data_IF_325275242870
#
_entry.id   IF_325275242870
#
_cell.length_a   1.000
_cell.length_b   1.000
_cell.length_c   1.000
_cell.angle_alpha   90.00
_cell.angle_beta   90.00
_cell.angle_gamma   90.00
#
_symmetry.space_group_name_H-M   'P 1'
#
loop_
_entity.id
_entity.type
_entity.pdbx_description
1 polymer ?
#
# COMPACT_ATOMS: atom_id res chain seq x y z
N UNK A 1 -20.10 -4.45 -26.70
CA UNK A 1 -19.28 -3.74 -25.99
C UNK A 1 -20.32 -2.81 -25.02
N UNK A 2 -21.42 -2.27 -26.18
CA UNK A 2 -22.30 -1.05 -25.41
C UNK A 2 -23.39 -1.19 -24.29
N UNK A 3 -23.60 -2.57 -24.25
CA UNK A 3 -24.77 -3.10 -23.20
C UNK A 3 -23.89 -3.04 -21.80
N UNK A 4 -22.94 -3.52 -21.97
CA UNK A 4 -22.31 -3.87 -20.42
C UNK A 4 -21.70 -2.69 -20.00
N UNK A 5 -21.29 -1.49 -20.98
CA UNK A 5 -21.19 -0.27 -20.26
C UNK A 5 -22.56 0.67 -19.92
N UNK A 6 -23.81 0.21 -20.32
CA UNK A 6 -25.08 0.62 -20.62
C UNK A 6 -25.17 0.54 -19.18
N UNK A 7 -24.96 -0.99 -18.52
CA UNK A 7 -25.34 -1.60 -17.12
C UNK A 7 -24.70 -1.12 -16.56
N UNK A 8 -23.14 -0.95 -16.57
CA UNK A 8 -22.29 -0.23 -15.13
C UNK A 8 -22.76 1.19 -15.53
N UNK A 9 -22.78 2.37 -15.98
CA UNK A 9 -23.65 3.83 -15.65
C UNK A 9 -24.64 3.37 -15.31
N UNK A 10 -25.75 2.79 -15.24
CA UNK A 10 -27.04 2.72 -14.76
C UNK A 10 -26.54 1.90 -13.19
N UNK A 11 -25.77 1.13 -12.77
CA UNK A 11 -25.50 0.58 -12.09
C UNK A 11 -24.96 2.11 -10.68
N UNK A 12 -23.72 2.77 -11.33
CA UNK A 12 -23.12 3.95 -10.82
C UNK A 12 -24.36 5.01 -10.47
N UNK A 13 -25.39 4.79 -11.51
CA UNK A 13 -26.18 6.05 -10.77
C UNK A 13 -26.91 5.43 -10.10
N UNK A 14 -27.24 4.10 -9.98
CA UNK A 14 -28.43 3.23 -8.26
C UNK A 14 -27.34 3.79 -7.70
N UNK A 15 -26.14 3.46 -7.58
CA UNK A 15 -25.63 3.73 -5.89
C UNK A 15 -24.85 5.34 -5.52
N UNK A 16 -24.83 6.12 -6.46
CA UNK A 16 -24.63 7.61 -6.47
C UNK A 16 -26.32 8.19 -5.42
N UNK A 17 -27.08 7.39 -5.95
CA UNK A 17 -28.86 8.01 -5.39
C UNK A 17 -28.87 7.01 -4.06
N UNK A 18 -28.23 6.27 -3.57
CA UNK A 18 -28.14 5.81 -1.86
C UNK A 18 -27.82 6.49 -1.32
N UNK A 19 -28.73 7.00 -0.22
CA UNK A 19 -28.28 7.63 1.54
C UNK A 19 -27.35 6.96 2.15
N UNK A 20 -26.96 6.09 1.88
CA UNK A 20 -26.14 5.43 2.36
C UNK A 20 -24.62 5.73 2.17
N UNK A 21 -24.56 5.82 0.63
CA UNK A 21 -23.09 6.14 -0.26
C UNK A 21 -22.98 7.66 0.23
N UNK A 22 -23.91 8.56 0.68
CA UNK A 22 -23.93 9.90 0.83
C UNK A 22 -23.65 10.25 2.51
N UNK A 23 -23.97 9.18 2.78
CA UNK A 23 -23.43 8.91 4.11
C UNK A 23 -21.64 8.88 4.62
N UNK A 24 -21.23 7.88 3.81
CA UNK A 24 -19.63 7.54 3.45
C UNK A 24 -18.92 8.79 3.14
N UNK A 25 -19.54 9.29 2.19
CA UNK A 25 -18.59 10.09 1.65
C UNK A 25 -18.64 11.15 2.24
N UNK A 26 -19.71 11.54 3.09
CA UNK A 26 -19.79 12.98 4.21
C UNK A 26 -18.61 12.49 5.35
N UNK A 27 -18.98 11.43 5.92
CA UNK A 27 -17.88 10.53 6.72
C UNK A 27 -16.72 11.05 6.85
N UNK A 28 -16.08 10.67 5.66
CA UNK A 28 -14.55 10.52 5.10
C UNK A 28 -14.74 12.47 4.47
N UNK A 29 -15.34 13.30 4.05
CA UNK A 29 -15.06 13.96 4.21
C UNK A 29 -14.93 15.21 5.61
N UNK A 30 -15.39 14.59 6.52
CA UNK A 30 -15.18 14.91 8.01
C UNK A 30 -14.00 14.86 8.70
N UNK A 31 -14.19 13.60 8.61
CA UNK A 31 -12.75 12.92 9.54
C UNK A 31 -12.00 13.02 8.67
N UNK A 32 -11.13 13.05 7.81
CA UNK A 32 -10.08 13.27 6.95
C UNK A 32 -9.20 14.48 7.54
N UNK A 33 -9.74 16.24 7.84
CA UNK A 33 -9.23 16.82 8.38
C UNK A 33 -9.38 17.04 9.44
N UNK A 34 -10.27 16.58 10.21
CA UNK A 34 -10.51 16.15 11.85
C UNK A 34 -9.05 15.49 12.02
N UNK A 35 -8.63 14.66 11.45
CA UNK A 35 -7.76 13.62 11.67
C UNK A 35 -6.18 14.71 11.07
N UNK A 36 -6.26 15.29 10.12
CA UNK A 36 -5.24 16.37 10.02
C UNK A 36 -4.74 17.43 11.01
N UNK A 37 -5.86 17.43 11.83
CA UNK A 37 -5.72 18.69 12.55
C UNK A 37 -5.00 18.60 13.58
N UNK A 38 -5.72 16.46 14.51
CA UNK A 38 -5.55 16.28 15.61
C UNK A 38 -4.30 15.22 15.75
N UNK A 39 -3.69 14.91 14.41
CA UNK A 39 -2.62 14.13 14.58
C UNK A 39 -1.44 14.80 15.00
N UNK A 40 -0.75 14.58 16.24
CA UNK A 40 0.26 15.20 16.54
C UNK A 40 1.84 14.50 15.99
N UNK A 41 1.42 13.09 15.50
CA UNK A 41 2.59 12.64 15.36
C UNK A 41 3.95 12.18 16.85
N UNK A 42 5.27 12.34 16.27
CA UNK A 42 6.30 12.41 16.91
C UNK A 42 6.59 14.15 17.13
N UNK A 43 5.72 14.68 17.01
CA UNK A 43 5.99 16.17 17.27
C UNK A 43 7.25 16.90 16.00
N UNK A 44 7.10 16.67 14.88
CA UNK A 44 8.19 16.80 13.73
C UNK A 44 6.73 16.77 12.72
N UNK A 45 7.01 17.78 11.78
CA UNK A 45 6.50 17.82 10.99
C UNK A 45 6.24 16.59 10.19
N UNK A 46 7.56 16.28 9.40
CA UNK A 46 7.26 14.81 8.97
C UNK A 46 6.63 13.63 9.52
N UNK A 47 6.77 13.37 10.83
CA UNK A 47 6.20 12.57 11.27
C UNK A 47 4.24 12.39 11.48
N UNK A 48 4.13 13.83 11.35
CA UNK A 48 2.96 14.21 11.23
C UNK A 48 1.94 14.00 10.03
N UNK A 49 2.89 14.18 8.89
CA UNK A 49 2.47 14.04 6.95
C UNK A 49 2.65 12.58 7.32
N UNK A 50 3.48 11.88 7.82
CA UNK A 50 3.53 10.43 7.42
C UNK A 50 2.44 9.41 8.01
N UNK A 51 2.00 10.07 9.58
CA UNK A 51 1.09 9.19 10.10
C UNK A 51 -0.45 9.56 9.55
N UNK A 52 -0.51 11.04 9.12
CA UNK A 52 -1.91 11.26 8.31
C UNK A 52 -2.18 10.56 7.13
N UNK A 53 -0.93 10.38 6.63
CA UNK A 53 -1.30 10.08 5.17
C UNK A 53 -1.31 8.53 5.47
N UNK A 54 -0.65 7.64 6.60
CA UNK A 54 -0.46 6.13 6.40
C UNK A 54 -2.21 5.95 7.07
N UNK A 55 -2.58 6.53 8.21
CA UNK A 55 -3.77 6.29 8.94
C UNK A 55 -4.98 7.04 8.17
N UNK A 56 -4.80 7.90 7.59
CA UNK A 56 -6.05 8.36 6.72
C UNK A 56 -6.22 7.59 5.18
N UNK A 57 -5.25 7.07 4.70
CA UNK A 57 -5.34 6.05 3.57
C UNK A 57 -6.13 4.31 4.10
N UNK A 58 -5.54 4.20 5.31
CA UNK A 58 -6.15 2.57 5.86
C UNK A 58 -7.60 3.19 6.36
N UNK A 59 -8.12 4.36 6.56
CA UNK A 59 -9.29 4.65 7.36
C UNK A 59 -10.33 4.51 6.18
N UNK A 60 -9.77 5.43 4.86
CA UNK A 60 -10.33 5.53 3.64
C UNK A 60 -10.37 4.26 3.02
N UNK A 61 -9.95 3.51 2.93
CA UNK A 61 -10.06 1.98 2.55
C UNK A 61 -10.76 0.80 3.71
N UNK A 62 -10.59 0.86 4.70
CA UNK A 62 -12.04 0.33 5.29
C UNK A 62 -13.69 0.81 4.99
N UNK A 63 -13.41 1.96 5.27
CA UNK A 63 -14.69 2.39 4.93
C UNK A 63 -14.98 2.27 3.52
N UNK A 64 -14.17 2.63 2.14
CA UNK A 64 -14.68 2.22 1.00
C UNK A 64 -14.90 0.95 0.88
N UNK A 65 -14.36 -0.57 1.68
CA UNK A 65 -14.54 -1.57 1.86
C UNK A 65 -15.81 -1.62 2.04
N UNK A 66 -16.15 -1.50 3.31
CA UNK A 66 -17.77 -1.19 3.68
C UNK A 66 -18.87 -1.10 2.92
N UNK A 67 -18.53 0.62 2.04
CA UNK A 67 -19.20 0.85 1.48
C UNK A 67 -19.11 0.10 0.00
N UNK A 68 -18.45 -0.89 -0.28
CA UNK A 68 -18.03 -1.13 -1.73
C UNK A 68 -19.50 -2.89 -1.71
N UNK A 69 -19.18 -3.72 -0.02
CA UNK A 69 -19.84 -4.23 -0.09
C UNK A 69 -21.55 -4.39 0.14
N UNK A 70 -21.66 -2.95 0.95
CA UNK A 70 -23.06 -2.67 0.75
C UNK A 70 -23.21 -2.29 -0.37
N UNK A 71 -22.82 -1.83 -1.27
CA UNK A 71 -23.89 -1.27 -2.67
C UNK A 71 -23.50 -2.57 -3.41
N UNK A 72 -23.05 -3.17 -3.28
CA UNK A 72 -22.90 -4.99 -3.90
C UNK A 72 -24.13 -5.23 -3.72
N UNK A 73 -24.17 -5.62 -2.20
CA UNK A 73 -25.83 -6.57 -1.59
C UNK A 73 -26.56 -5.59 -2.42
N UNK A 74 -26.98 -3.93 -2.06
CA UNK A 74 -27.88 -3.57 -2.43
C UNK A 74 -28.05 -3.61 -3.88
N UNK A 75 -27.32 -3.04 -4.96
CA UNK A 75 -27.55 -3.27 -6.43
C UNK A 75 -27.92 -4.39 -6.64
N UNK A 76 -27.81 -5.69 -5.96
CA UNK A 76 -28.14 -6.87 -5.85
C UNK A 76 -29.37 -6.99 -5.44
N UNK A 77 -30.13 -7.09 -4.65
CA UNK A 77 -31.39 -7.13 -3.85
C UNK A 77 -32.23 -6.14 -4.68
N UNK A 78 -32.09 -4.82 -4.92
CA UNK A 78 -33.00 -4.12 -5.72
C UNK A 78 -33.20 -4.27 -6.90
N UNK A 79 -32.43 -4.96 -7.72
CA UNK A 79 -32.97 -5.96 -8.68
C UNK A 79 -33.84 -7.01 -8.96
N UNK A 80 -33.47 -8.45 -7.73
CA UNK A 80 -34.21 -8.78 -7.72
C UNK A 80 -35.76 -8.05 -7.15
N UNK A 81 -35.75 -7.20 -6.33
CA UNK A 81 -36.78 -6.67 -5.82
C UNK A 81 -38.17 -5.81 -7.45
N UNK A 82 -37.24 -5.25 -7.82
CA UNK A 82 -37.72 -4.83 -8.64
C UNK A 82 -38.28 -5.77 -9.95
N UNK A 83 -37.96 -6.99 -10.12
CA UNK A 83 -38.08 -7.68 -11.16
C UNK A 83 -37.52 -7.55 -12.28
N UNK A 84 -36.52 -6.79 -12.29
CA UNK A 84 -36.11 -5.94 -13.38
C UNK A 84 -35.13 -7.47 -14.34
N UNK A 85 -34.46 -8.60 -13.45
CA UNK A 85 -33.98 -9.78 -14.17
C UNK A 85 -35.25 -10.33 -14.76
N UNK A 86 -36.23 -10.32 -14.45
CA UNK A 86 -37.16 -10.92 -15.15
C UNK A 86 -37.36 -9.88 -16.97
N UNK A 87 -37.66 -8.89 -16.89
CA UNK A 87 -37.38 -8.38 -18.27
C UNK A 87 -36.29 -7.81 -19.00
N UNK A 88 -34.91 -7.97 -18.66
CA UNK A 88 -33.57 -8.46 -19.18
C UNK A 88 -33.59 -9.40 -19.37
N UNK A 89 -34.31 -10.63 -19.04
CA UNK A 89 -34.21 -11.78 -19.89
C UNK A 89 -34.71 -12.42 -20.49
N UNK A 90 -35.75 -11.39 -21.23
CA UNK A 90 -36.52 -10.93 -22.34
C UNK A 90 -35.74 -10.48 -23.63
N UNK A 91 -34.55 -9.60 -23.25
CA UNK A 91 -33.51 -9.48 -24.17
C UNK A 91 -32.08 -10.42 -24.71
N UNK A 92 -31.66 -10.40 -25.54
CA UNK A 92 -30.91 -11.11 -26.03
C UNK A 92 -29.71 -11.17 -25.32
N UNK A 93 -29.75 -10.97 -24.13
CA UNK A 93 -28.44 -10.45 -23.39
C UNK A 93 -27.94 -11.47 -22.49
N UNK A 94 -26.72 -12.06 -22.69
CA UNK A 94 -25.80 -13.30 -22.01
C UNK A 94 -26.46 -12.92 -20.29
N UNK A 95 -26.39 -14.03 -19.28
CA UNK A 95 -26.19 -13.97 -18.20
C UNK A 95 -25.24 -13.17 -17.28
N UNK A 96 -24.04 -13.76 -18.31
CA UNK A 96 -22.75 -13.31 -17.47
C UNK A 96 -22.45 -11.80 -17.78
N UNK A 97 -22.91 -11.36 -19.13
CA UNK A 97 -22.71 -9.99 -19.24
C UNK A 97 -23.18 -8.63 -18.76
N UNK A 98 -24.73 -9.00 -18.37
CA UNK A 98 -25.09 -8.87 -16.79
C UNK A 98 -24.24 -8.29 -15.53
N UNK A 99 -23.60 -9.95 -15.27
CA UNK A 99 -22.57 -9.94 -13.89
C UNK A 99 -21.80 -8.91 -14.23
N UNK A 100 -20.81 -9.14 -15.57
CA UNK A 100 -19.81 -8.31 -15.70
C UNK A 100 -20.02 -6.62 -15.46
N UNK A 101 -21.52 -6.60 -16.38
CA UNK A 101 -21.57 -5.01 -16.53
C UNK A 101 -21.66 -4.36 -15.21
N UNK A 102 -22.42 -5.10 -13.86
CA UNK A 102 -22.59 -4.48 -12.65
C UNK A 102 -20.95 -4.65 -12.22
N UNK A 103 -20.42 -5.68 -12.28
CA UNK A 103 -18.84 -6.06 -11.15
C UNK A 103 -17.82 -4.45 -11.99
N UNK A 104 -18.35 -4.49 -12.86
CA UNK A 104 -17.25 -3.19 -13.70
C UNK A 104 -17.87 -1.87 -13.53
N UNK A 105 -19.62 -1.71 -13.10
CA UNK A 105 -19.70 -1.00 -12.50
C UNK A 105 -19.66 -0.32 -11.18
N UNK A 106 -19.66 -1.58 -10.39
CA UNK A 106 -18.72 -1.17 -8.79
C UNK A 106 -17.56 -0.90 -9.11
N UNK A 107 -16.81 -1.42 -9.51
CA UNK A 107 -15.37 -1.25 -9.81
C UNK A 107 -15.02 -0.13 -9.61
N UNK A 108 -15.45 0.65 -10.82
CA UNK A 108 -15.04 1.85 -11.54
C UNK A 108 -16.02 3.12 -10.41
N UNK A 109 -16.87 2.70 -9.78
CA UNK A 109 -17.66 3.87 -8.61
C UNK A 109 -16.36 3.55 -7.40
N UNK A 110 -15.73 2.82 -7.08
CA UNK A 110 -15.20 2.40 -5.98
C UNK A 110 -13.37 3.13 -6.52
N UNK A 111 -13.15 2.71 -7.42
CA UNK A 111 -11.96 3.51 -8.09
C UNK A 111 -12.22 5.01 -7.80
N UNK A 112 -13.24 5.47 -8.47
CA UNK A 112 -13.20 6.67 -8.70
C UNK A 112 -13.59 7.12 -7.60
N UNK A 113 -14.12 6.71 -6.24
CA UNK A 113 -14.25 7.28 -4.96
C UNK A 113 -13.01 7.35 -4.49
N UNK A 114 -11.99 5.99 -4.67
CA UNK A 114 -10.62 5.83 -3.86
C UNK A 114 -9.88 7.25 -4.83
N UNK A 115 -9.65 7.37 -5.45
CA UNK A 115 -9.32 8.40 -6.54
C UNK A 115 -9.76 9.94 -6.42
N UNK A 116 -10.97 10.35 -5.50
CA UNK A 116 -11.21 11.66 -4.83
C UNK A 116 -10.34 11.87 -3.48
N UNK A 117 -10.69 10.86 -2.95
CA UNK A 117 -10.68 10.45 -1.46
C UNK A 117 -8.79 10.72 -1.62
N UNK A 118 -8.32 9.99 -2.41
CA UNK A 118 -6.65 10.54 -2.05
C UNK A 118 -6.47 11.77 -2.87
N UNK A 119 -6.96 12.14 -3.50
CA UNK A 119 -6.60 13.27 -4.39
C UNK A 119 -6.87 14.93 -2.94
N UNK A 120 -7.95 14.26 -1.82
CA UNK A 120 -8.68 14.91 -0.86
C UNK A 120 -6.97 14.66 0.17
N UNK A 121 -6.53 13.56 0.52
CA UNK A 121 -5.87 13.22 1.26
C UNK A 121 -4.24 14.25 0.87
N UNK A 122 -4.29 13.75 -0.94
CA UNK A 122 -2.97 14.77 -1.00
C UNK A 122 -2.94 16.27 -1.02
N UNK A 123 -3.96 16.61 -1.45
CA UNK A 123 -4.38 18.20 -0.67
C UNK A 123 -3.89 18.54 0.37
N UNK A 124 -4.76 17.71 1.67
CA UNK A 124 -4.20 17.85 2.93
C UNK A 124 -2.99 18.07 3.23
N UNK A 125 -2.23 17.02 2.78
CA UNK A 125 -0.82 16.88 3.05
C UNK A 125 -0.18 17.78 2.49
N UNK A 126 -0.36 18.34 1.13
CA UNK A 126 0.54 19.72 0.65
C UNK A 126 -0.16 21.41 1.20
N UNK A 127 -1.39 21.04 2.23
CA UNK A 127 -1.67 22.85 2.81
C UNK A 127 -1.08 22.46 4.26
N UNK A 128 -0.89 20.94 4.63
CA UNK A 128 -0.55 21.38 5.79
C UNK A 128 0.90 21.98 6.77
N UNK A 129 2.00 21.74 5.91
CA UNK A 129 2.97 22.74 6.19
C UNK A 129 2.56 24.14 6.22
N UNK A 130 1.65 24.83 5.49
CA UNK A 130 1.55 26.31 5.14
C UNK A 130 0.24 26.73 6.99
N UNK A 131 0.01 25.49 7.58
CA UNK A 131 -1.20 25.86 8.59
C UNK A 131 -0.36 25.52 9.67
N UNK A 132 0.80 25.25 10.02
CA UNK A 132 1.60 25.09 11.07
C UNK A 132 3.03 26.10 11.47
N UNK A 133 3.06 26.84 10.16
CA UNK A 133 4.02 27.47 10.46
C UNK A 133 5.67 27.03 10.49
N UNK A 134 5.86 25.60 9.68
CA UNK A 134 6.57 25.35 10.28
C UNK A 134 8.33 25.79 9.50
N UNK A 135 8.93 25.56 10.68
CA UNK A 135 10.77 26.63 10.66
C UNK A 135 11.15 26.05 9.20
N UNK A 136 12.06 26.91 8.32
CA UNK A 136 12.68 26.30 7.09
C UNK A 136 13.48 25.50 7.48
N UNK A 137 14.21 24.59 8.32
CA UNK A 137 15.20 23.58 8.22
C UNK A 137 13.76 22.46 8.41
N UNK A 138 12.75 22.50 8.95
CA UNK A 138 11.66 21.33 9.33
C UNK A 138 11.47 21.27 7.59
N UNK A 139 10.71 22.22 6.49
CA UNK A 139 10.23 22.36 5.19
C UNK A 139 11.16 21.72 4.45
N UNK A 140 12.65 22.20 4.45
CA UNK A 140 13.70 21.40 3.72
C UNK A 140 13.74 20.39 4.25
N UNK A 141 13.41 19.26 5.51
CA UNK A 141 13.36 18.15 5.70
C UNK A 141 12.00 17.02 5.08
N UNK A 142 11.21 17.73 5.38
CA UNK A 142 9.97 17.36 4.65
C UNK A 142 10.27 17.16 3.18
N UNK A 143 10.76 18.00 2.41
CA UNK A 143 10.75 17.72 0.98
C UNK A 143 12.09 16.78 0.55
N UNK A 144 13.19 16.84 1.90
CA UNK A 144 14.12 15.72 1.54
C UNK A 144 13.40 14.56 1.70
N UNK A 145 12.66 14.31 2.51
CA UNK A 145 12.47 12.79 3.10
C UNK A 145 11.06 12.41 2.70
N UNK A 146 10.16 13.25 2.35
CA UNK A 146 8.81 12.86 2.11
C UNK A 146 8.11 13.46 0.78
N UNK A 147 8.61 14.16 0.68
CA UNK A 147 8.30 14.88 -0.98
C UNK A 147 8.99 13.79 -2.11
N UNK A 148 10.07 13.84 -1.91
CA UNK A 148 10.89 13.41 -2.73
C UNK A 148 10.86 11.74 -2.70
N UNK A 149 10.64 10.69 -3.99
CA UNK A 149 10.91 9.66 -4.14
C UNK A 149 12.49 8.90 -3.99
N UNK A 150 12.59 8.25 -2.75
CA UNK A 150 13.97 7.23 -2.54
C UNK A 150 13.87 5.92 -2.94
N UNK A 151 14.99 5.76 -4.23
CA UNK A 151 15.61 4.43 -4.25
C UNK A 151 16.30 4.39 -2.97
N UNK A 152 15.65 2.90 -2.47
CA UNK A 152 16.36 2.00 -1.09
C UNK A 152 17.92 1.40 -2.28
N UNK A 153 18.59 1.73 -1.20
CA UNK A 153 20.17 0.74 -1.36
C UNK A 153 20.20 -0.26 -0.83
N UNK A 154 20.23 -1.86 -1.18
CA UNK A 154 20.64 -2.48 -0.25
C UNK A 154 22.46 -2.34 -0.55
N UNK A 155 22.36 -2.60 1.27
CA UNK A 155 24.07 -2.94 1.36
C UNK A 155 24.92 -3.81 0.32
N UNK A 156 25.93 -3.50 -0.17
CA UNK A 156 26.64 -4.58 -0.80
C UNK A 156 27.13 -6.33 -0.26
N UNK A 157 27.13 -6.90 -0.94
CA UNK A 157 27.01 -8.11 -0.35
C UNK A 157 28.49 -8.75 0.50
N UNK A 158 28.83 -8.59 1.39
CA UNK A 158 30.28 -9.27 1.98
C UNK A 158 30.11 -10.62 1.34
N UNK A 159 31.58 -10.96 0.32
CA UNK A 159 31.58 -12.15 0.38
C UNK A 159 32.38 -13.01 1.02
N UNK A 160 31.61 -14.02 1.42
CA UNK A 160 31.95 -14.84 2.97
C UNK A 160 32.13 -16.21 2.55
N UNK A 161 32.51 -16.37 1.08
CA UNK A 161 32.34 -17.99 0.59
C UNK A 161 33.59 -18.66 0.74
N UNK A 162 34.53 -17.45 0.99
CA UNK A 162 36.11 -18.57 2.19
C UNK A 162 36.05 -18.70 3.58
N UNK A 163 35.28 -17.98 3.96
CA UNK A 163 35.19 -17.89 5.66
C UNK A 163 34.05 -19.43 5.53
N UNK A 164 33.11 -19.73 4.81
CA UNK A 164 32.04 -20.45 4.71
C UNK A 164 32.66 -22.45 4.59
N UNK A 165 33.60 -22.30 3.72
CA UNK A 165 34.31 -23.28 2.95
C UNK A 165 35.04 -24.12 4.06
N UNK A 166 36.26 -22.76 4.79
CA UNK A 166 36.52 -23.02 5.96
C UNK A 166 36.14 -23.57 7.11
N UNK A 167 35.00 -23.07 7.92
CA UNK A 167 34.55 -23.08 8.69
C UNK A 167 33.66 -24.78 8.37
N UNK A 168 33.11 -25.17 7.20
CA UNK A 168 32.40 -26.43 6.77
C UNK A 168 33.28 -27.58 6.71
N UNK A 169 35.15 -27.38 6.05
CA UNK A 169 35.59 -28.18 6.71
C UNK A 169 36.82 -28.18 8.05
N UNK A 170 36.51 -27.52 8.91
CA UNK A 170 36.66 -27.22 10.35
C UNK A 170 35.64 -28.18 10.51
N UNK A 171 34.21 -28.04 10.77
CA UNK A 171 33.35 -28.85 11.63
C UNK A 171 32.96 -30.42 10.69
N UNK A 172 33.49 -30.82 9.21
CA UNK A 172 34.32 -31.97 8.98
C UNK A 172 35.16 -33.14 9.70
N UNK A 173 36.19 -32.40 10.03
CA UNK A 173 37.34 -32.44 10.68
C UNK A 173 37.03 -32.85 12.15
N UNK A 174 36.16 -32.11 13.07
CA UNK A 174 35.71 -32.07 14.13
C UNK A 174 34.24 -33.69 14.27
N UNK A 175 34.01 -33.71 13.33
CA UNK A 175 33.08 -35.13 13.08
C UNK A 175 31.66 -34.10 13.95
N UNK A 176 31.69 -33.19 13.66
CA UNK A 176 29.89 -32.19 13.93
C UNK A 176 29.00 -31.99 12.75
N UNK A 177 29.04 -32.69 11.91
CA UNK A 177 27.95 -32.34 10.84
C UNK A 177 26.76 -33.13 10.94
N UNK A 178 25.76 -32.55 10.91
CA UNK A 178 24.37 -33.22 11.32
C UNK A 178 24.63 -34.27 10.21
N UNK A 179 24.01 -35.28 10.36
CA UNK A 179 23.75 -36.41 9.96
C UNK A 179 23.05 -36.24 8.78
N UNK A 180 21.76 -35.94 8.87
CA UNK A 180 20.98 -35.76 8.24
C UNK A 180 20.59 -35.02 7.17
N UNK A 181 21.61 -33.67 6.55
CA UNK A 181 21.44 -32.22 5.57
C UNK A 181 22.49 -32.81 4.94
N UNK A 182 22.24 -32.16 3.60
CA UNK A 182 23.08 -32.19 2.35
C UNK A 182 24.07 -31.43 2.59
N UNK A 183 24.91 -31.42 2.04
CA UNK A 183 26.65 -30.34 2.09
C UNK A 183 25.70 -29.14 1.37
N UNK A 184 25.12 -28.82 0.67
CA UNK A 184 24.23 -27.68 -0.25
C UNK A 184 23.34 -27.36 0.96
N UNK A 185 22.95 -27.39 1.82
CA UNK A 185 22.35 -26.65 2.82
C UNK A 185 22.84 -26.64 4.04
N UNK A 186 23.83 -27.05 4.58
CA UNK A 186 24.89 -26.56 5.05
C UNK A 186 25.88 -25.22 4.85
N UNK A 187 25.80 -25.06 3.85
CA UNK A 187 26.96 -24.31 3.02
C UNK A 187 25.85 -22.94 3.26
N UNK A 188 24.86 -23.70 2.92
CA UNK A 188 23.71 -21.90 2.37
C UNK A 188 23.24 -21.69 4.22
N UNK A 189 23.57 -22.46 5.46
CA UNK A 189 22.96 -21.87 6.40
C UNK A 189 23.92 -21.19 7.32
N UNK A 190 25.34 -21.71 6.90
CA UNK A 190 26.54 -21.08 7.11
C UNK A 190 26.75 -20.13 6.51
N UNK A 191 26.31 -19.87 5.36
CA UNK A 191 26.82 -18.45 4.69
C UNK A 191 25.55 -17.44 5.22
N UNK A 192 24.60 -18.03 5.20
CA UNK A 192 23.00 -17.26 5.91
C UNK A 192 23.87 -16.43 7.20
N UNK A 193 24.30 -17.40 8.19
CA UNK A 193 24.76 -17.21 9.40
C UNK A 193 25.88 -16.13 9.16
N UNK A 194 27.03 -16.41 8.32
CA UNK A 194 28.28 -15.31 8.33
C UNK A 194 27.92 -14.23 7.73
N UNK A 195 26.78 -14.20 6.81
CA UNK A 195 26.35 -13.04 6.07
C UNK A 195 25.97 -12.18 7.55
N UNK A 196 24.67 -12.84 8.38
CA UNK A 196 24.25 -12.06 9.35
C UNK A 196 25.43 -11.37 10.41
N UNK A 197 26.16 -11.87 10.72
CA UNK A 197 27.05 -11.81 11.73
C UNK A 197 28.33 -10.46 11.14
N UNK A 198 28.56 -10.54 9.80
CA UNK A 198 29.00 -9.34 9.08
C UNK A 198 28.25 -7.83 9.03
N UNK A 199 26.79 -8.38 8.99
CA UNK A 199 25.74 -6.82 8.94
C UNK A 199 25.53 -6.86 10.12
N UNK A 200 26.09 -7.62 11.63
CA UNK A 200 25.82 -6.77 12.55
C UNK A 200 26.74 -5.79 13.32
N UNK A 201 26.73 -4.84 13.59
CA UNK A 201 27.54 -4.12 14.27
C UNK A 201 27.64 -4.84 15.76
N UNK A 202 29.55 -4.65 16.35
CA UNK A 202 29.11 -5.01 17.59
C UNK A 202 29.02 -3.88 18.21
N UNK A 203 28.95 -4.40 19.88
CA UNK A 203 28.34 -3.66 20.93
C UNK A 203 29.75 -2.58 20.56
N UNK A 204 29.36 -0.84 21.05
CA UNK A 204 30.26 0.20 20.64
C UNK A 204 31.34 0.40 19.44
N UNK A 205 30.91 -0.56 18.47
CA UNK A 205 31.76 -0.31 16.94
C UNK A 205 30.55 0.23 16.17
N UNK A 206 30.61 1.04 15.01
CA UNK A 206 30.35 1.43 14.02
C UNK A 206 30.35 0.59 12.81
N UNK A 207 29.30 0.00 11.88
CA UNK A 207 29.53 -0.44 10.62
C UNK A 207 29.52 0.92 9.40
N UNK A 208 30.30 1.13 8.90
CA UNK A 208 30.29 2.35 7.49
C UNK A 208 30.36 1.29 6.29
N UNK A 209 29.07 2.10 5.64
CA UNK A 209 28.61 0.91 4.24
C UNK A 209 28.91 2.07 3.06
N UNK A 210 29.90 1.43 2.69
CA UNK A 210 30.65 2.68 1.35
C UNK A 210 29.74 2.02 -0.33
N UNK A 211 28.64 2.70 -0.54
CA UNK A 211 27.91 2.51 -1.84
C UNK A 211 29.16 3.22 -2.70
N UNK A 212 29.63 2.57 -3.97
CA UNK A 212 30.37 2.64 -5.27
C UNK A 212 29.39 2.99 -6.55
N UNK A 213 29.73 3.64 -7.33
CA UNK A 213 28.95 3.79 -8.42
C UNK A 213 27.15 4.37 -8.03
N UNK A 214 26.75 4.57 -7.43
CA UNK A 214 25.51 4.91 -7.17
C UNK A 214 25.03 6.23 -8.24
N UNK A 215 24.26 5.24 -9.07
CA UNK A 215 23.48 5.89 -9.98
C UNK A 215 21.99 6.51 -9.96
N UNK A 216 22.01 7.96 -9.33
CA UNK A 216 21.35 9.08 -9.15
C UNK A 216 19.82 9.04 -10.17
N UNK A 217 18.61 8.51 -9.78
CA UNK A 217 18.25 8.34 -11.03
C UNK A 217 17.32 9.32 -11.38
N UNK A 218 17.57 10.65 -10.85
CA UNK A 218 17.29 11.96 -10.93
C UNK A 218 18.62 12.88 -11.43
N UNK A 219 18.38 13.77 -12.78
CA UNK A 219 19.48 14.34 -13.48
C UNK A 219 18.98 16.04 -13.20
N UNK A 220 18.57 16.06 -11.77
CA UNK A 220 17.77 17.32 -11.19
C UNK A 220 17.74 17.68 -9.87
#
# INVERSE_FOLDING_TARGET
MHSIWAVATSTIKQALRMKIAAVFIILLIVLLPVMGVSMTGDGTLKGRLQTFVSYGLSLTNLLLCLLTIIVSIYTLTNDIKQRQIYTVITKPIRRFQLLLGKLLGVILLSTALLALFSAIIYTITIYTPKLFDAGEAELIQVKNEFFTARASLMPPEVDVTQEVLATYEKLKKTGQLPPDVSRKEIIAELTNRKQLEKRAAVVGQWLVWEFNNVKVLDPN
#
